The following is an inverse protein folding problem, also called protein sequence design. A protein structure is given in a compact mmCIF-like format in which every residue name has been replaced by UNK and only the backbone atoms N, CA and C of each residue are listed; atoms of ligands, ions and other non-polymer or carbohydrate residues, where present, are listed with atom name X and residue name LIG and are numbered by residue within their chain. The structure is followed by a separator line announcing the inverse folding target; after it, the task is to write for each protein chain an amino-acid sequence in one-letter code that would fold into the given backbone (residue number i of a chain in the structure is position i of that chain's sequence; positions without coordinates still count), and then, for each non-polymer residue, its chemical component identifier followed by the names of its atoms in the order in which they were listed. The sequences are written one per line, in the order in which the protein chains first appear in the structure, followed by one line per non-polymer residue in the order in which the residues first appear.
data_IF_946831712694
#
_entry.id   IF_946831712694
#
_cell.length_a   1.000
_cell.length_b   1.000
_cell.length_c   1.000
_cell.angle_alpha   90.00
_cell.angle_beta   90.00
_cell.angle_gamma   90.00
#
_symmetry.space_group_name_H-M   'P 1'
#
loop_
_entity.id
_entity.type
_entity.pdbx_description
1 polymer ?
#
# COMPACT_ATOMS: atom_id res chain seq x y z
N UNK A 1 0.36 -4.81 -18.26
CA UNK A 1 -0.63 -4.07 -19.15
C UNK A 1 -0.34 -3.12 -19.12
N UNK A 2 -0.09 -2.03 -20.15
CA UNK A 2 0.60 -0.91 -20.50
C UNK A 2 -0.86 0.13 -20.51
N UNK A 3 -0.90 1.15 -19.94
CA UNK A 3 -1.81 2.46 -20.40
C UNK A 3 -1.47 2.89 -22.13
N UNK A 4 -2.79 3.01 -22.81
CA UNK A 4 -2.81 3.55 -23.88
C UNK A 4 -2.88 4.50 -23.95
N UNK A 5 -2.79 5.63 -23.58
CA UNK A 5 -3.29 7.07 -23.50
C UNK A 5 -2.77 8.20 -22.24
N UNK A 6 -2.79 9.36 -22.55
CA UNK A 6 -2.63 10.23 -21.32
C UNK A 6 -1.26 10.47 -20.91
N UNK A 7 -0.67 10.56 -19.70
CA UNK A 7 0.82 11.41 -19.41
C UNK A 7 1.34 10.17 -18.97
N UNK A 8 1.10 8.95 -18.90
CA UNK A 8 1.69 7.58 -19.02
C UNK A 8 1.66 6.86 -19.81
N UNK A 9 1.33 6.76 -21.04
CA UNK A 9 1.30 6.65 -22.14
C UNK A 9 2.46 5.50 -22.48
N UNK A 10 2.31 3.87 -22.49
CA UNK A 10 3.05 2.84 -22.51
C UNK A 10 3.91 2.56 -21.66
N UNK A 11 3.62 3.28 -20.20
CA UNK A 11 3.95 2.73 -19.19
C UNK A 11 3.31 1.14 -18.38
N UNK A 12 3.66 0.68 -17.29
CA UNK A 12 2.89 -0.71 -16.74
C UNK A 12 1.91 0.03 -16.02
N UNK A 13 0.52 -0.57 -16.45
CA UNK A 13 -0.63 -0.03 -15.49
C UNK A 13 -0.13 -0.49 -13.51
N UNK A 14 0.72 -1.38 -13.45
CA UNK A 14 0.96 -1.95 -11.95
C UNK A 14 2.43 -0.43 -11.43
N UNK A 15 3.11 -0.26 -12.22
CA UNK A 15 3.80 0.70 -12.32
C UNK A 15 3.51 2.20 -11.96
N UNK A 16 2.69 2.46 -12.48
CA UNK A 16 1.78 3.67 -12.52
C UNK A 16 1.11 3.59 -11.33
N UNK A 17 0.27 2.18 -10.61
CA UNK A 17 -0.60 2.95 -9.44
C UNK A 17 0.69 2.57 -8.42
N UNK A 18 1.75 2.22 -8.51
CA UNK A 18 2.84 2.21 -7.14
C UNK A 18 3.41 3.68 -7.01
N UNK A 19 3.50 4.52 -8.44
CA UNK A 19 4.35 5.63 -8.77
C UNK A 19 3.27 7.01 -8.28
N UNK A 20 2.25 6.80 -9.19
CA UNK A 20 1.26 8.08 -8.74
C UNK A 20 -0.04 7.52 -8.82
N UNK A 21 -0.61 7.28 -7.79
CA UNK A 21 -2.07 6.12 -7.58
C UNK A 21 -3.00 7.70 -7.97
N UNK A 22 -2.56 8.83 -7.79
CA UNK A 22 -3.70 10.25 -8.01
C UNK A 22 -4.07 9.90 -10.03
N UNK A 23 -3.18 9.54 -10.58
CA UNK A 23 -3.86 9.41 -12.07
C UNK A 23 -4.95 8.28 -11.95
N UNK A 24 -5.00 7.25 -11.05
CA UNK A 24 -6.30 6.35 -11.69
C UNK A 24 -7.96 6.93 -10.35
N UNK A 25 -7.63 8.04 -9.91
CA UNK A 25 -8.05 9.18 -9.21
C UNK A 25 -8.79 10.04 -10.11
N UNK A 26 -7.78 10.18 -11.14
CA UNK A 26 -8.28 11.29 -11.80
C UNK A 26 -9.13 10.85 -13.09
N UNK A 27 -8.30 9.42 -13.24
CA UNK A 27 -9.52 8.55 -13.95
C UNK A 27 -10.68 8.45 -14.02
N UNK A 28 -10.77 8.07 -12.63
CA UNK A 28 -12.50 7.92 -11.62
C UNK A 28 -13.17 9.37 -12.22
N UNK A 29 -12.36 10.17 -11.58
CA UNK A 29 -13.12 11.81 -11.81
C UNK A 29 -13.82 11.90 -13.06
N UNK A 30 -13.25 11.50 -14.52
CA UNK A 30 -13.42 11.61 -15.37
C UNK A 30 -13.92 10.39 -16.35
N UNK A 31 -15.09 9.77 -15.31
CA UNK A 31 -15.71 8.47 -15.88
C UNK A 31 -14.92 7.76 -16.54
N UNK A 32 -13.93 7.18 -16.65
CA UNK A 32 -12.49 6.27 -17.35
C UNK A 32 -12.85 4.96 -16.13
N UNK A 33 -13.75 4.74 -15.74
CA UNK A 33 -13.63 3.38 -14.97
C UNK A 33 -13.82 2.65 -16.29
N UNK A 34 -14.67 1.75 -17.22
CA UNK A 34 -15.01 1.44 -18.18
C UNK A 34 -13.93 1.27 -18.89
N UNK A 35 -12.25 1.96 -18.84
CA UNK A 35 -11.23 1.55 -19.51
C UNK A 35 -10.72 0.00 -18.81
N UNK A 36 -10.39 -0.69 -20.22
CA UNK A 36 -9.25 -2.32 -19.29
C UNK A 36 -7.79 -1.57 -18.62
N UNK A 37 -7.29 -0.65 -18.78
CA UNK A 37 -6.27 -0.06 -17.62
C UNK A 37 -7.06 0.48 -16.18
N UNK A 38 -8.04 0.94 -16.04
CA UNK A 38 -8.84 0.64 -15.20
C UNK A 38 -9.00 -0.51 -14.50
N UNK A 39 -9.98 -1.48 -15.20
CA UNK A 39 -10.27 -2.49 -14.81
C UNK A 39 -9.09 -3.06 -13.94
N UNK A 40 -7.55 -3.23 -15.03
CA UNK A 40 -6.23 -4.16 -14.33
C UNK A 40 -5.93 -3.41 -13.43
N UNK A 41 -6.26 -2.12 -13.00
CA UNK A 41 -5.10 -1.49 -12.10
C UNK A 41 -6.75 -2.14 -10.88
N UNK A 42 -7.77 -2.07 -11.03
CA UNK A 42 -8.29 -3.08 -9.86
C UNK A 42 -7.98 -4.10 -9.63
N UNK A 43 -7.50 -5.15 -10.47
CA UNK A 43 -7.04 -6.16 -10.57
C UNK A 43 -5.73 -5.87 -9.37
N UNK A 44 -4.58 -5.51 -10.20
CA UNK A 44 -3.53 -5.36 -9.71
C UNK A 44 -3.62 -4.70 -7.66
N UNK A 45 -4.54 -3.49 -7.65
CA UNK A 45 -4.55 -3.58 -6.19
C UNK A 45 -5.26 -4.28 -5.56
N UNK A 46 -6.22 -5.54 -5.88
CA UNK A 46 -6.89 -6.51 -5.17
C UNK A 46 -5.36 -7.09 -5.08
N UNK A 47 -4.70 -7.72 -5.79
CA UNK A 47 -3.74 -8.57 -5.83
C UNK A 47 -2.69 -8.18 -4.87
N UNK A 48 -2.46 -6.91 -4.46
CA UNK A 48 -1.38 -6.06 -3.86
C UNK A 48 -2.10 -5.93 -2.37
N UNK A 49 -3.20 -5.96 -2.30
CA UNK A 49 -3.95 -5.56 -0.71
C UNK A 49 -3.94 -7.48 -0.44
N UNK A 50 -4.19 -8.34 -1.10
CA UNK A 50 -4.31 -9.47 -0.85
C UNK A 50 -3.07 -10.34 0.00
N UNK A 51 -1.76 -9.49 -0.57
CA UNK A 51 -0.49 -10.22 -0.37
C UNK A 51 -0.42 -9.64 1.69
N UNK A 52 0.41 -10.67 2.22
CA UNK A 52 0.74 -10.85 3.80
C UNK A 52 1.86 -9.46 3.60
N UNK A 53 1.54 -9.14 5.01
CA UNK A 53 2.79 -8.14 5.38
C UNK A 53 3.99 -8.67 5.56
N UNK A 54 4.97 -9.02 4.76
CA UNK A 54 6.06 -10.21 4.34
C UNK A 54 7.44 -9.58 5.31
N UNK A 55 7.48 -8.41 4.85
CA UNK A 55 8.91 -8.07 5.12
C UNK A 55 9.17 -6.90 6.41
N UNK A 56 7.99 -7.26 7.53
CA UNK A 56 8.27 -6.48 8.38
C UNK A 56 7.86 -7.72 9.74
N UNK A 57 8.30 -6.74 10.99
CA UNK A 57 7.30 -7.68 12.41
C UNK A 57 6.67 -6.85 13.21
N UNK A 58 5.64 -7.90 13.61
CA UNK A 58 5.11 -7.45 14.74
C UNK A 58 6.14 -6.76 16.13
N UNK A 59 5.43 -5.36 16.42
CA UNK A 59 6.17 -4.82 17.27
C UNK A 59 5.60 -4.69 18.63
N UNK A 60 4.48 -6.08 18.58
CA UNK A 60 4.08 -6.30 19.97
C UNK A 60 4.81 -7.18 20.27
N UNK A 61 3.67 -7.57 21.70
CA UNK A 61 4.32 -8.47 22.31
C UNK A 61 4.45 -10.43 21.84
N UNK A 62 3.87 -10.23 20.87
CA UNK A 62 3.99 -11.46 20.14
C UNK A 62 5.76 -11.97 19.41
N UNK A 63 6.40 -10.84 19.77
CA UNK A 63 7.99 -10.69 19.66
C UNK A 63 7.96 -11.12 17.66
N UNK A 64 6.86 -10.94 16.94
CA UNK A 64 7.34 -10.84 15.84
C UNK A 64 6.65 -12.40 15.12
N UNK A 65 5.95 -13.38 16.15
CA UNK A 65 5.61 -15.17 15.82
C UNK A 65 4.43 -14.33 14.55
N UNK A 66 3.30 -13.82 15.01
CA UNK A 66 2.37 -12.80 14.34
C UNK A 66 2.82 -11.87 13.17
N UNK A 67 1.95 -12.50 11.92
CA UNK A 67 2.07 -11.22 10.67
C UNK A 67 0.99 -10.41 10.71
N UNK A 68 2.20 -9.23 10.50
CA UNK A 68 1.63 -7.69 10.73
C UNK A 68 0.39 -7.60 10.02
N UNK A 69 -0.79 -6.57 10.78
CA UNK A 69 -1.72 -6.89 9.45
C UNK A 69 -2.43 -4.97 9.42
N UNK A 70 -1.75 -4.51 10.21
CA UNK A 70 -1.63 -2.89 10.08
C UNK A 70 -0.40 -2.05 10.83
N UNK A 71 0.02 -0.93 10.14
CA UNK A 71 0.56 0.22 10.93
C UNK A 71 0.20 1.00 11.87
N UNK A 72 0.39 1.75 12.64
CA UNK A 72 0.00 2.41 13.66
C UNK A 72 0.49 3.85 13.61
N UNK A 73 -0.23 4.68 13.30
CA UNK A 73 0.87 5.93 13.35
C UNK A 73 0.13 7.21 14.65
N UNK A 74 1.10 7.32 15.28
CA UNK A 74 0.66 8.33 16.61
C UNK A 74 0.28 9.98 16.15
N UNK A 75 -0.59 10.23 16.50
CA UNK A 75 -1.30 11.38 16.43
C UNK A 75 -1.48 11.59 14.81
N UNK A 76 -1.58 10.64 13.81
CA UNK A 76 -1.87 10.63 12.26
C UNK A 76 -0.74 10.61 11.47
N UNK A 77 0.35 10.95 12.18
CA UNK A 77 1.67 11.58 11.87
C UNK A 77 2.55 9.65 11.62
N UNK A 78 3.35 9.95 10.60
CA UNK A 78 4.32 8.89 10.19
C UNK A 78 5.55 9.38 11.48
N UNK A 79 5.67 8.40 12.75
CA UNK A 79 6.90 8.54 13.53
C UNK A 79 7.37 7.04 13.77
N UNK A 80 7.27 6.46 12.49
CA UNK A 80 7.78 5.01 12.49
C UNK A 80 6.62 3.89 12.19
N UNK A 81 8.17 2.63 11.90
CA UNK A 81 7.43 1.33 11.25
C UNK A 81 6.94 1.22 12.30
N UNK A 82 5.79 1.08 13.04
CA UNK A 82 5.01 0.34 14.07
C UNK A 82 4.46 -0.17 13.30
N UNK A 83 4.76 -1.64 13.03
CA UNK A 83 3.75 -2.92 12.29
C UNK A 83 2.72 -3.58 13.56
N UNK A 84 1.44 -4.03 13.48
CA UNK A 84 0.51 -4.73 14.80
C UNK A 84 0.03 -5.73 13.68
N UNK A 85 -0.24 -7.16 14.53
CA UNK A 85 -1.11 -7.97 14.14
C UNK A 85 -2.75 -7.56 15.34
N UNK A 86 -3.20 -8.44 14.70
CA UNK A 86 -4.59 -8.09 15.39
C UNK A 86 -4.58 -8.83 16.83
N UNK A 87 -3.44 -9.46 16.87
CA UNK A 87 -3.90 -9.82 18.38
C UNK A 87 -3.16 -8.89 19.06
N UNK A 88 -1.93 -7.90 19.08
CA UNK A 88 -0.96 -7.24 19.72
C UNK A 88 -1.54 -5.83 19.80
N UNK A 89 -2.04 -5.55 20.89
CA UNK A 89 -2.09 -3.86 21.26
C UNK A 89 -1.21 -3.00 21.63
N UNK A 90 -0.97 -2.25 20.63
CA UNK A 90 -0.36 -0.68 20.79
C UNK A 90 -0.43 -0.07 22.24
N UNK A 91 -1.36 -0.02 22.77
CA UNK A 91 -1.17 0.64 23.92
C UNK A 91 -0.53 -0.09 25.17
N UNK A 92 -0.18 -1.44 25.19
CA UNK A 92 0.22 -2.26 25.71
C UNK A 92 1.60 -2.32 25.70
N UNK A 93 2.06 -1.70 24.53
CA UNK A 93 3.65 -1.03 24.43
C UNK A 93 3.98 0.29 25.23
N UNK A 94 3.09 0.89 25.48
CA UNK A 94 3.53 2.31 25.83
C UNK A 94 2.96 3.13 25.15
N UNK A 95 1.73 3.28 24.18
CA UNK A 95 1.44 4.29 23.32
C UNK A 95 0.37 5.01 24.19
N UNK A 96 0.16 6.28 24.10
CA UNK A 96 -0.71 6.96 25.07
C UNK A 96 -1.80 7.16 24.42
N UNK A 97 -2.91 6.49 25.04
CA UNK A 97 -4.26 6.05 24.94
C UNK A 97 -5.46 7.16 23.90
N UNK A 98 -5.42 6.66 22.94
CA UNK A 98 -6.77 7.87 22.09
C UNK A 98 -5.72 8.29 21.49
N UNK A 99 -4.17 8.24 21.22
CA UNK A 99 -3.65 9.29 20.17
C UNK A 99 -3.05 8.29 18.98
N UNK A 100 -3.23 6.75 18.78
CA UNK A 100 -3.00 5.97 17.54
C UNK A 100 -4.09 6.14 16.86
N UNK A 101 -4.23 6.51 15.71
CA UNK A 101 -4.63 5.49 14.28
C UNK A 101 -3.68 4.59 13.65
N UNK A 102 -4.64 3.85 12.94
CA UNK A 102 -4.21 2.67 12.27
C UNK A 102 -4.45 2.42 10.41
N UNK A 103 -3.61 2.37 9.98
CA UNK A 103 -3.72 1.87 8.39
C UNK A 103 -3.18 0.88 7.87
N UNK A 104 -4.42 0.11 6.80
CA UNK A 104 -4.32 -1.22 6.89
C UNK A 104 -4.28 -1.71 5.15
N UNK A 105 -5.08 -0.69 4.66
CA UNK A 105 -5.22 -1.18 3.03
C UNK A 105 -4.52 -0.24 2.42
N UNK A 106 -3.88 -0.45 1.02
CA UNK A 106 -3.62 0.85 -0.24
C UNK A 106 -4.15 2.06 0.04
N UNK A 107 -5.86 1.85 -0.32
CA UNK A 107 -6.66 3.18 -0.06
C UNK A 107 -6.43 4.13 0.90
N UNK A 108 -6.10 3.80 1.79
CA UNK A 108 -6.19 4.38 3.16
C UNK A 108 -5.00 4.99 3.06
N UNK A 109 -3.97 4.78 2.15
CA UNK A 109 -2.57 5.07 2.21
C UNK A 109 -2.26 6.36 1.68
N UNK A 110 -3.33 6.12 0.29
CA UNK A 110 -3.36 6.97 -0.56
C UNK A 110 -4.24 8.25 -0.47
N UNK A 111 -5.11 8.82 0.57
CA UNK A 111 -5.58 9.71 1.60
C UNK A 111 -5.19 10.26 2.51
N UNK A 112 -4.03 9.71 2.78
CA UNK A 112 -2.93 10.22 3.89
C UNK A 112 -2.89 11.41 3.57
N UNK A 113 -2.16 12.61 4.19
CA UNK A 113 -1.69 13.69 4.21
C UNK A 113 0.05 13.48 3.83
N UNK A 114 0.59 12.56 4.15
CA UNK A 114 1.69 12.13 3.97
C UNK A 114 1.66 10.51 3.11
N UNK A 115 1.16 10.67 1.88
CA UNK A 115 1.00 9.73 1.22
C UNK A 115 2.12 9.20 0.73
N UNK A 116 3.21 10.22 -0.09
CA UNK A 116 4.00 9.71 -0.61
C UNK A 116 4.67 8.63 0.24
N UNK A 117 5.51 8.82 1.35
CA UNK A 117 5.84 8.33 2.22
C UNK A 117 5.59 6.31 2.54
N UNK A 118 4.29 7.16 3.04
CA UNK A 118 3.47 5.98 3.20
C UNK A 118 2.95 4.91 2.29
N UNK A 119 2.90 5.24 0.99
CA UNK A 119 3.29 4.37 -0.07
C UNK A 119 4.89 3.57 -0.03
N UNK A 120 5.00 4.29 -0.09
CA UNK A 120 6.97 3.86 0.19
C UNK A 120 6.86 2.85 1.35
N UNK A 121 6.20 2.86 2.53
CA UNK A 121 6.43 2.18 3.57
C UNK A 121 6.08 0.79 3.68
N UNK A 122 4.58 1.22 2.92
CA UNK A 122 3.40 -0.07 2.57
C UNK A 122 4.22 -1.23 1.58
N UNK A 123 4.88 -0.29 0.51
CA UNK A 123 5.48 -1.49 -0.22
C UNK A 123 6.60 -1.93 0.08
N UNK A 124 7.03 -1.23 0.79
CA UNK A 124 8.20 -2.61 1.45
C UNK A 124 7.86 -3.20 1.88
N UNK A 125 6.96 -2.86 3.30
CA UNK A 125 6.24 -3.90 3.84
C UNK A 125 5.57 -5.08 2.90
N UNK A 126 5.08 -4.92 1.88
CA UNK A 126 4.30 -5.99 1.38
C UNK A 126 5.34 -7.02 0.27
N UNK A 127 6.60 -6.51 0.40
CA UNK A 127 7.93 -7.05 -0.47
C UNK A 127 7.66 -6.63 -1.85
N UNK A 128 7.22 -5.32 -2.71
CA UNK A 128 7.11 -4.84 -3.44
C UNK A 128 8.63 -4.94 -4.01
N UNK A 129 8.86 -4.99 -5.39
CA UNK A 129 10.34 -5.11 -6.24
C UNK A 129 10.97 -3.47 -5.51
N UNK A 130 11.88 -3.44 -4.55
CA UNK A 130 12.61 -2.09 -4.83
C UNK A 130 12.91 -1.53 -6.35
N UNK A 131 13.52 -2.06 -7.55
CA UNK A 131 13.56 -1.55 -8.51
C UNK A 131 12.59 -2.64 -9.02
N UNK A 132 11.24 -0.92 -9.77
CA UNK A 132 9.62 -1.89 -10.61
C UNK A 132 10.10 -1.94 -12.03
N UNK A 133 10.56 -3.09 -12.51
CA UNK A 133 10.99 -3.28 -13.45
C UNK A 133 9.87 -4.21 -13.80
N UNK A 134 9.74 -3.70 -15.75
CA UNK A 134 8.47 -5.05 -15.86
C UNK A 134 8.56 -6.10 -15.45
N UNK A 135 9.61 -7.06 -15.65
CA UNK A 135 9.24 -8.15 -15.74
C UNK A 135 9.35 -8.13 -13.43
N UNK A 136 9.71 -7.88 -12.60
CA UNK A 136 10.10 -8.09 -11.47
C UNK A 136 8.27 -7.42 -11.08
N UNK A 137 7.45 -6.66 -11.45
CA UNK A 137 6.10 -6.39 -11.36
C UNK A 137 5.51 -7.23 -11.48
N UNK A 138 5.39 -8.01 -13.16
CA UNK A 138 4.99 -9.28 -13.76
C UNK A 138 5.27 -10.62 -12.47
N UNK A 139 6.50 -10.93 -11.92
CA UNK A 139 6.72 -11.85 -11.31
C UNK A 139 6.14 -11.46 -10.33
N UNK A 140 5.76 -10.54 -9.49
CA UNK A 140 5.59 -9.95 -8.10
C UNK A 140 4.05 -10.42 -7.93
N UNK A 141 2.72 -9.48 -9.43
CA UNK A 141 1.54 -9.46 -9.32
C UNK A 141 1.29 -10.46 -10.19
N UNK A 142 2.34 -11.45 -10.66
CA UNK A 142 1.39 -13.20 -11.70
C UNK A 142 0.85 -12.34 -12.79
N UNK A 143 1.50 -11.63 -13.50
CA UNK A 143 0.24 -11.52 -14.86
C UNK A 143 1.60 -11.05 -15.92
#
# INVERSE_FOLDING_TARGET
MHMSFGKYRDKEVAWVLLKDPGYFKWMQQKGMQHKLEYQFMLEVLTKLNSKPYSEVRCYGTCNGSNTPTRLSLYKGMFNGEYWFCDECDPYSQGANLGTLSTISKYDEFIRHSQSELLIKVFCNAKGVPNRKTKNALKQYFEY
#
